data_IF_189431309732
#
_entry.id   IF_189431309732
#
_cell.length_a   1.000
_cell.length_b   1.000
_cell.length_c   1.000
_cell.angle_alpha   90.00
_cell.angle_beta   90.00
_cell.angle_gamma   90.00
#
_symmetry.space_group_name_H-M   'P 1'
#
loop_
_entity.id
_entity.type
_entity.pdbx_description
1 polymer ?
#
# COMPACT_ATOMS: atom_id res chain seq x y z
N UNK A 1 17.43 -19.24 2.90
CA UNK A 1 16.16 -18.55 2.88
C UNK A 1 16.12 -17.30 4.08
N UNK A 2 16.83 -17.48 5.20
CA UNK A 2 17.03 -15.99 5.44
C UNK A 2 17.71 -15.23 5.00
N UNK A 3 18.86 -15.49 4.55
CA UNK A 3 20.38 -14.48 4.11
C UNK A 3 19.28 -14.03 2.63
N UNK A 4 18.84 -14.99 1.94
CA UNK A 4 18.09 -14.25 0.52
C UNK A 4 16.82 -13.21 1.00
N UNK A 5 16.33 -13.33 1.66
CA UNK A 5 15.27 -12.28 2.24
C UNK A 5 15.87 -11.13 2.58
N UNK A 6 17.17 -11.07 3.70
CA UNK A 6 18.00 -9.85 3.45
C UNK A 6 18.78 -9.13 2.61
N UNK A 7 18.94 -10.02 1.93
CA UNK A 7 19.78 -9.76 0.59
C UNK A 7 18.56 -8.60 -0.24
N UNK A 8 17.59 -9.57 -0.79
CA UNK A 8 16.53 -9.19 -1.29
C UNK A 8 15.78 -7.85 -1.17
N UNK A 9 15.86 -7.18 0.81
CA UNK A 9 15.73 -6.12 0.96
C UNK A 9 16.89 -4.97 0.80
N UNK A 10 18.50 -5.75 0.97
CA UNK A 10 19.60 -4.59 0.36
C UNK A 10 19.28 -4.21 -1.15
N UNK A 11 18.73 -5.37 -1.62
CA UNK A 11 18.73 -4.98 -3.70
C UNK A 11 17.65 -4.20 -3.93
N UNK A 12 16.82 -3.42 -2.95
CA UNK A 12 15.73 -2.23 -3.45
C UNK A 12 14.51 -3.30 -4.04
N UNK A 13 14.33 -4.41 -3.93
CA UNK A 13 12.76 -5.03 -4.06
C UNK A 13 11.81 -4.65 -4.09
N UNK A 14 10.18 -4.40 -4.85
CA UNK A 14 9.49 -3.78 -4.17
C UNK A 14 8.48 -4.33 -3.07
N UNK A 15 7.77 -3.90 -2.23
CA UNK A 15 7.12 -4.78 -0.98
C UNK A 15 6.33 -5.75 -2.16
N UNK A 16 6.15 -5.84 -3.04
CA UNK A 16 4.94 -6.83 -3.83
C UNK A 16 6.00 -8.31 -4.22
N UNK A 17 7.20 -7.94 -4.75
CA UNK A 17 8.16 -8.77 -4.73
C UNK A 17 8.66 -9.32 -3.68
N UNK A 18 8.86 -9.03 -2.47
CA UNK A 18 9.11 -9.94 -1.22
C UNK A 18 7.78 -10.32 -0.52
N UNK A 19 6.98 -9.80 -0.51
CA UNK A 19 5.23 -10.62 -0.06
C UNK A 19 5.22 -11.86 -1.36
N UNK A 20 5.31 -11.90 -2.36
CA UNK A 20 5.37 -12.67 -3.05
C UNK A 20 6.36 -13.94 -2.64
N UNK A 21 7.56 -13.46 -2.12
CA UNK A 21 9.01 -14.65 -2.50
C UNK A 21 8.47 -15.01 -0.58
N UNK A 22 7.51 -14.38 0.62
CA UNK A 22 7.44 -14.67 2.02
C UNK A 22 5.97 -15.25 1.48
N UNK A 23 5.24 -15.68 0.66
CA UNK A 23 4.41 -16.42 0.25
C UNK A 23 4.79 -17.72 -0.27
N UNK A 24 5.96 -17.71 -1.23
CA UNK A 24 6.52 -18.86 -1.34
C UNK A 24 6.88 -19.98 0.19
N UNK A 25 7.76 -19.02 0.98
CA UNK A 25 8.48 -19.40 2.19
C UNK A 25 7.70 -19.93 2.81
N UNK A 26 6.52 -19.44 3.37
CA UNK A 26 5.49 -20.00 4.39
C UNK A 26 4.72 -20.96 3.94
N UNK A 27 4.87 -22.12 4.59
CA UNK A 27 3.91 -22.71 4.56
C UNK A 27 2.24 -22.52 4.36
N UNK A 28 1.81 -21.50 5.25
CA UNK A 28 0.04 -21.43 5.06
C UNK A 28 0.17 -20.01 3.99
N UNK A 29 -0.89 -20.35 3.52
CA UNK A 29 -1.45 -18.75 2.25
C UNK A 29 -1.75 -17.65 3.62
N UNK A 30 -0.97 -16.35 3.04
CA UNK A 30 -0.87 -15.15 3.14
C UNK A 30 -1.68 -14.01 2.51
N UNK A 31 -1.87 -13.11 3.51
CA UNK A 31 -2.35 -11.67 2.71
C UNK A 31 -1.01 -10.50 3.20
N UNK A 32 -0.43 -9.59 2.66
CA UNK A 32 0.46 -8.38 3.09
C UNK A 32 -0.72 -7.82 2.75
N UNK A 33 -0.99 -6.85 4.15
CA UNK A 33 -1.31 -5.41 4.32
C UNK A 33 -0.15 -4.85 4.43
N UNK A 34 -0.60 -3.79 3.07
CA UNK A 34 0.52 -2.68 2.95
C UNK A 34 -0.23 -0.99 3.56
N UNK A 35 -0.46 -0.69 4.89
CA UNK A 35 -0.71 0.47 5.51
C UNK A 35 -0.42 1.60 4.70
N UNK A 36 0.81 2.08 4.34
CA UNK A 36 1.71 2.94 4.13
C UNK A 36 0.99 3.47 2.35
N UNK A 37 0.74 2.26 1.80
CA UNK A 37 0.43 2.18 0.36
C UNK A 37 -1.06 2.02 0.43
N UNK A 38 -1.61 2.01 1.22
CA UNK A 38 -3.21 0.94 1.41
C UNK A 38 -3.34 0.17 0.50
N UNK A 39 -2.47 -0.44 0.37
CA UNK A 39 -2.37 -1.79 -0.62
C UNK A 39 -2.36 -3.32 -0.02
N UNK A 40 -3.40 -4.25 -0.74
CA UNK A 40 -3.19 -5.57 -0.06
C UNK A 40 -2.91 -6.20 -1.37
N UNK A 41 -1.75 -7.48 -0.81
CA UNK A 41 -1.12 -8.07 -1.67
C UNK A 41 -1.00 -9.51 -0.83
N UNK A 42 -2.49 -10.16 -2.02
CA UNK A 42 -2.07 -11.43 -1.47
C UNK A 42 -1.35 -12.44 -2.56
N UNK A 43 -0.63 -13.79 -1.58
CA UNK A 43 -0.33 -14.98 -2.10
C UNK A 43 -1.34 -15.96 -2.48
N UNK A 44 -1.09 -17.35 -2.18
CA UNK A 44 -1.86 -18.17 -2.65
C UNK A 44 -3.39 -18.64 -1.57
N UNK A 45 -4.21 -19.40 -2.33
CA UNK A 45 -5.24 -19.06 -1.92
C UNK A 45 -5.42 -19.62 -0.43
N UNK A 46 -6.52 -19.10 0.48
CA UNK A 46 -6.96 -19.99 1.67
C UNK A 46 -7.65 -21.06 1.83
N UNK A 47 -8.47 -21.06 0.12
CA UNK A 47 -9.73 -21.69 -0.12
C UNK A 47 -9.62 -22.12 -1.62
N UNK A 48 -8.59 -23.56 -2.02
CA UNK A 48 -8.67 -23.75 -3.27
C UNK A 48 -9.99 -24.24 -3.89
N UNK A 49 -10.98 -24.02 -2.93
CA UNK A 49 -12.52 -24.77 -3.47
C UNK A 49 -13.65 -23.81 -4.05
N UNK A 50 -13.47 -22.48 -3.12
CA UNK A 50 -14.00 -21.66 -3.54
C UNK A 50 -13.39 -20.46 -4.45
N UNK A 51 -11.93 -19.84 -4.35
CA UNK A 51 -11.31 -19.83 -5.50
C UNK A 51 -9.65 -20.47 -5.38
N UNK A 52 -9.57 -20.19 -7.02
CA UNK A 52 -8.18 -20.58 -7.07
C UNK A 52 -6.90 -18.98 -6.68
N UNK A 53 -6.12 -19.13 -6.87
CA UNK A 53 -4.88 -18.41 -6.73
C UNK A 53 -4.82 -16.93 -7.42
N UNK A 54 -5.67 -17.14 -9.22
CA UNK A 54 -5.75 -15.80 -9.65
C UNK A 54 -6.93 -14.92 -9.02
N UNK A 55 -7.80 -15.82 -8.79
CA UNK A 55 -9.37 -15.47 -8.52
C UNK A 55 -9.00 -14.91 -7.20
N UNK A 56 -8.46 -15.65 -5.88
CA UNK A 56 -8.36 -14.95 -4.81
C UNK A 56 -7.16 -13.88 -4.91
N UNK A 57 -6.35 -13.47 -6.00
CA UNK A 57 -5.52 -11.95 -5.82
C UNK A 57 -6.10 -10.94 -6.30
N UNK A 58 -6.94 -11.70 -7.63
CA UNK A 58 -7.90 -10.56 -7.84
C UNK A 58 -9.12 -10.07 -6.81
N UNK A 59 -10.06 -10.82 -5.63
CA UNK A 59 -10.88 -10.51 -5.10
C UNK A 59 -10.29 -10.08 -4.18
N UNK A 60 -8.88 -10.14 -3.10
CA UNK A 60 -8.07 -9.64 -2.01
C UNK A 60 -8.12 -7.94 -1.95
N UNK A 61 -7.35 -8.05 -3.72
CA UNK A 61 -7.17 -6.55 -4.23
C UNK A 61 -8.48 -5.88 -4.73
N UNK A 62 -9.20 -6.43 -5.05
CA UNK A 62 -10.60 -5.54 -5.36
C UNK A 62 -11.75 -5.38 -3.97
N UNK A 63 -12.49 -6.38 -4.00
CA UNK A 63 -14.27 -6.71 -3.87
C UNK A 63 -13.26 -6.26 -1.96
N UNK A 64 -12.24 -7.67 -1.70
CA UNK A 64 -12.03 -7.94 -0.10
C UNK A 64 -11.29 -6.79 0.36
N UNK A 65 -10.81 -5.92 -0.17
CA UNK A 65 -9.49 -4.96 0.46
C UNK A 65 -9.64 -4.27 1.44
N UNK A 66 -11.02 -3.59 1.57
CA UNK A 66 -11.70 -2.56 2.49
C UNK A 66 -11.24 -3.74 4.27
N UNK A 67 -12.06 -5.01 3.78
CA UNK A 67 -12.72 -6.06 4.76
C UNK A 67 -11.55 -6.32 5.48
N UNK A 68 -10.53 -7.09 4.93
CA UNK A 68 -9.32 -7.70 4.60
C UNK A 68 -8.29 -6.30 5.78
N UNK A 69 -8.08 -5.20 4.94
CA UNK A 69 -7.22 -3.92 5.91
C UNK A 69 -7.70 -2.92 6.84
N UNK A 70 -9.19 -3.72 7.37
CA UNK A 70 -10.15 -3.25 8.78
C UNK A 70 -9.84 -4.48 9.46
N UNK A 71 -10.11 -5.52 9.01
CA UNK A 71 -9.89 -6.67 10.18
C UNK A 71 -8.22 -6.88 10.83
N UNK A 72 -7.57 -6.38 10.27
CA UNK A 72 -6.00 -6.59 10.45
C UNK A 72 -5.86 -5.27 11.45
N UNK A 73 -6.48 -3.97 11.14
CA UNK A 73 -6.02 -2.97 11.81
C UNK A 73 -7.18 -3.67 13.12
N UNK A 74 -8.35 -3.87 13.31
CA UNK A 74 -9.29 -3.96 14.72
C UNK A 74 -8.62 -5.19 15.04
N UNK A 75 -7.81 -6.04 14.80
CA UNK A 75 -7.72 -7.50 15.17
C UNK A 75 -5.68 -6.48 16.34
N UNK A 76 -5.04 -5.75 15.67
CA UNK A 76 -3.96 -5.27 16.07
C UNK A 76 -4.37 -4.40 16.87
N UNK A 77 -5.45 -3.80 17.27
CA UNK A 77 -6.07 -2.56 18.25
C UNK A 77 -6.52 -3.26 19.25
N UNK A 78 -7.09 -3.63 19.30
CA UNK A 78 -7.13 -5.06 20.32
C UNK A 78 -6.41 -5.97 21.24
N UNK A 79 -5.21 -5.97 20.87
CA UNK A 79 -3.67 -6.28 21.18
C UNK A 79 -4.26 -7.98 20.77
N UNK A 80 -4.83 -7.84 20.26
CA UNK A 80 -5.15 -9.90 19.56
C UNK A 80 -3.86 -10.45 18.59
N UNK A 81 -3.12 -11.48 18.86
CA UNK A 81 -2.27 -11.74 18.53
C UNK A 81 -2.43 -13.34 17.57
N UNK A 82 -3.60 -13.95 18.56
CA UNK A 82 -4.09 -15.03 18.59
C UNK A 82 -5.27 -15.88 17.70
N UNK A 83 -5.18 -15.68 16.48
CA UNK A 83 -6.11 -16.99 16.29
C UNK A 83 -7.64 -15.77 16.10
N UNK A 84 -7.61 -15.03 15.07
CA UNK A 84 -9.02 -14.09 14.56
C UNK A 84 -9.71 -14.88 13.43
N UNK A 85 -10.87 -14.87 13.74
CA UNK A 85 -11.65 -15.43 12.11
C UNK A 85 -12.12 -14.22 11.72
N UNK A 86 -11.93 -14.40 10.19
CA UNK A 86 -12.16 -13.70 9.00
C UNK A 86 -13.41 -13.69 8.54
N UNK A 87 -13.94 -12.86 8.96
CA UNK A 87 -15.70 -13.07 7.91
C UNK A 87 -15.51 -11.85 6.43
N UNK A 88 -15.59 -12.56 5.35
CA UNK A 88 -15.18 -11.88 4.12
C UNK A 88 -16.64 -12.44 2.73
N UNK A 89 -16.95 -11.09 2.16
CA UNK A 89 -18.27 -11.13 1.74
C UNK A 89 -17.64 -10.01 0.50
N UNK A 90 -17.39 -11.00 -0.71
CA UNK A 90 -17.25 -10.61 -1.82
C UNK A 90 -18.76 -10.13 -2.97
N UNK A 91 -19.86 -10.51 -2.44
CA UNK A 91 -21.31 -10.36 -2.96
C UNK A 91 -21.67 -11.75 -3.69
N UNK A 92 -20.61 -12.60 -3.92
CA UNK A 92 -20.89 -13.65 -4.53
C UNK A 92 -20.94 -14.71 -3.50
N UNK A 93 -20.09 -14.79 -2.55
CA UNK A 93 -19.31 -15.79 -1.53
C UNK A 93 -19.11 -15.35 -0.30
N UNK A 94 -19.68 -15.90 0.70
CA UNK A 94 -18.90 -15.75 1.99
C UNK A 94 -17.83 -16.45 2.54
N UNK A 95 -16.57 -16.26 2.68
CA UNK A 95 -15.64 -16.50 3.49
C UNK A 95 -15.82 -16.78 5.40
N UNK A 96 -15.63 -17.72 6.07
CA UNK A 96 -15.21 -17.65 7.44
C UNK A 96 -13.96 -18.33 7.27
N UNK A 97 -12.86 -17.53 7.78
CA UNK A 97 -11.17 -18.05 7.69
C UNK A 97 -10.72 -17.84 9.02
N UNK A 98 -10.53 -19.08 9.86
CA UNK A 98 -9.57 -18.62 10.60
C UNK A 98 -7.83 -18.21 10.32
N UNK A 99 -7.22 -16.81 10.91
CA UNK A 99 -6.29 -16.49 10.66
C UNK A 99 -5.76 -15.86 11.82
N UNK A 100 -3.94 -16.07 11.75
CA UNK A 100 -3.21 -15.44 12.95
C UNK A 100 -3.13 -14.52 12.07
N UNK A 101 -3.16 -12.88 12.82
CA UNK A 101 -2.54 -11.55 12.40
C UNK A 101 -1.55 -10.84 12.75
N UNK A 102 -0.26 -11.02 12.43
CA UNK A 102 0.97 -10.27 12.89
C UNK A 102 1.02 -8.96 12.31
N UNK A 103 0.98 -8.42 13.53
CA UNK A 103 1.83 -6.78 13.04
C UNK A 103 3.00 -6.65 12.88
N UNK A 104 3.22 -5.45 11.56
CA UNK A 104 4.50 -5.21 10.91
C UNK A 104 5.29 -4.03 11.33
N UNK A 105 5.89 -3.59 12.27
CA UNK A 105 6.42 -2.29 12.73
C UNK A 105 7.53 -2.15 12.82
N UNK A 106 8.02 -0.73 12.49
CA UNK A 106 9.41 -0.12 12.93
C UNK A 106 9.46 0.92 13.78
N UNK A 107 10.57 1.19 14.72
CA UNK A 107 10.48 1.94 15.68
C UNK A 107 8.78 2.35 16.52
N UNK A 108 8.37 1.07 16.47
CA UNK A 108 6.54 1.03 17.85
C UNK A 108 5.72 1.52 16.29
N UNK A 109 6.32 2.18 15.48
CA UNK A 109 5.07 2.47 14.10
C UNK A 109 4.61 1.17 13.39
N UNK A 110 3.06 1.41 13.39
CA UNK A 110 2.36 0.16 12.37
C UNK A 110 2.71 0.59 11.12
N UNK A 111 3.42 -0.13 10.37
CA UNK A 111 3.54 0.39 9.00
C UNK A 111 2.49 -0.74 7.94
N UNK A 112 2.18 -1.82 8.85
CA UNK A 112 1.44 -2.76 7.71
C UNK A 112 0.94 -3.88 8.94
N UNK A 113 0.44 -5.43 8.05
CA UNK A 113 0.21 -6.82 8.91
C UNK A 113 0.17 -7.44 8.08
N UNK A 114 0.34 -9.19 8.13
CA UNK A 114 1.05 -10.22 7.83
C UNK A 114 -0.52 -10.81 8.30
N UNK A 115 -1.63 -11.31 7.08
CA UNK A 115 -2.47 -12.41 7.25
C UNK A 115 -2.08 -13.59 7.36
N UNK A 116 -1.92 -14.69 8.34
CA UNK A 116 -1.47 -16.21 7.85
C UNK A 116 -2.96 -16.80 8.45
N UNK A 117 -3.22 -17.44 7.06
CA UNK A 117 -4.41 -17.97 6.94
C UNK A 117 -4.51 -19.39 7.35
N UNK A 118 -5.19 -20.06 8.49
CA UNK A 118 -4.96 -21.54 9.22
C UNK A 118 -5.27 -22.37 7.95
N UNK A 119 -4.26 -23.43 8.15
CA UNK A 119 -3.77 -24.38 6.96
C UNK A 119 -4.41 -26.01 8.39
N UNK A 120 -4.33 -27.02 7.50
CA UNK A 120 -3.98 -27.92 8.31
C UNK A 120 -2.86 -28.03 8.82
N UNK A 121 -2.20 -27.61 8.87
CA UNK A 121 -0.43 -27.33 8.90
C UNK A 121 -0.29 -26.56 9.99
N UNK A 122 0.41 -27.21 11.04
CA UNK A 122 0.85 -26.21 12.33
C UNK A 122 2.18 -25.89 11.83
N UNK A 123 2.49 -24.99 12.46
CA UNK A 123 4.11 -23.49 12.07
C UNK A 123 4.83 -24.54 13.01
N UNK A 124 6.16 -24.87 12.40
CA UNK A 124 7.23 -25.46 13.12
C UNK A 124 8.13 -24.77 13.84
N UNK A 125 9.04 -24.44 14.48
CA UNK A 125 9.88 -23.59 14.91
C UNK A 125 11.00 -22.65 14.22
N UNK A 126 11.29 -24.00 13.07
CA UNK A 126 11.46 -23.30 11.48
C UNK A 126 10.94 -22.49 11.10
N UNK A 127 9.81 -22.50 10.50
CA UNK A 127 8.28 -21.69 10.29
C UNK A 127 8.40 -20.48 11.13
N UNK A 128 8.33 -20.39 12.72
CA UNK A 128 8.65 -19.11 13.24
C UNK A 128 9.42 -18.23 12.83
N UNK A 129 10.88 -19.00 13.05
CA UNK A 129 12.15 -18.07 12.39
C UNK A 129 11.79 -17.55 11.33
N UNK A 130 11.46 -17.97 10.26
CA UNK A 130 11.20 -17.64 8.80
C UNK A 130 10.39 -16.67 9.22
N UNK A 131 8.99 -16.47 9.93
CA UNK A 131 7.86 -15.90 10.14
C UNK A 131 8.33 -14.77 10.78
N UNK A 132 9.59 -14.68 11.41
CA UNK A 132 10.18 -13.22 12.15
C UNK A 132 11.03 -12.49 10.99
N UNK A 133 11.15 -13.44 10.17
CA UNK A 133 12.53 -12.68 9.31
C UNK A 133 11.80 -11.87 8.10
N UNK A 134 10.90 -12.87 8.13
CA UNK A 134 9.69 -11.99 6.93
C UNK A 134 9.39 -10.91 7.66
N UNK A 135 8.47 -10.55 8.83
CA UNK A 135 7.96 -9.66 9.57
C UNK A 135 8.96 -8.20 9.66
N UNK A 136 10.24 -9.02 9.66
CA UNK A 136 11.04 -7.38 9.53
C UNK A 136 11.58 -6.93 8.18
N UNK A 137 11.31 -8.17 7.05
CA UNK A 137 12.06 -7.64 5.85
C UNK A 137 10.95 -6.82 5.54
N UNK A 138 9.52 -7.26 5.40
CA UNK A 138 8.77 -6.86 5.00
C UNK A 138 8.35 -4.87 5.81
N UNK A 139 8.47 -5.09 7.07
CA UNK A 139 7.98 -3.76 7.75
C UNK A 139 9.83 -2.48 7.15
N UNK A 140 10.64 -3.15 7.31
CA UNK A 140 11.64 -2.24 6.59
C UNK A 140 11.25 -1.50 5.36
N UNK A 141 10.71 -2.63 4.41
CA UNK A 141 10.53 -2.32 3.11
C UNK A 141 9.77 -1.57 2.84
N UNK A 142 8.29 -1.76 3.62
CA UNK A 142 7.29 -1.17 3.73
C UNK A 142 7.74 0.45 4.27
N UNK A 143 8.57 0.92 5.36
CA UNK A 143 9.05 2.13 5.47
C UNK A 143 9.89 2.22 4.53
N UNK A 144 10.75 1.86 4.07
CA UNK A 144 11.46 2.75 2.85
C UNK A 144 10.38 2.87 1.69
N UNK A 145 9.41 2.52 1.39
CA UNK A 145 8.78 2.29 0.31
C UNK A 145 7.95 3.95 1.03
N UNK A 146 7.45 3.90 2.03
CA UNK A 146 6.88 5.20 2.48
C UNK A 146 7.52 6.63 2.70
N UNK A 147 8.93 6.26 3.03
CA UNK A 147 10.06 7.76 2.99
C UNK A 147 9.85 8.35 1.65
N UNK A 148 10.59 7.25 0.74
CA UNK A 148 10.76 7.19 -0.28
C UNK A 148 9.34 7.99 -1.45
N UNK A 149 8.49 7.68 -1.22
CA UNK A 149 7.03 8.36 -1.51
C UNK A 149 7.05 9.19 -0.85
N UNK A 150 7.37 9.80 0.26
CA UNK A 150 6.85 10.99 1.38
C UNK A 150 7.69 12.24 0.65
N UNK A 151 9.05 11.31 0.08
CA UNK A 151 9.88 12.77 -0.74
C UNK A 151 9.44 13.35 -1.74
N UNK A 152 9.29 11.96 -2.57
CA UNK A 152 9.09 12.51 -4.10
C UNK A 152 7.57 13.33 -4.15
N UNK A 153 6.36 12.93 -3.82
CA UNK A 153 4.89 13.81 -3.29
C UNK A 153 5.61 15.31 -2.50
N UNK A 154 6.36 15.35 -1.88
CA UNK A 154 7.08 16.84 -1.02
C UNK A 154 7.53 17.96 -2.21
N UNK A 155 8.96 16.89 -3.35
CA UNK A 155 8.70 17.39 -3.73
C UNK A 155 8.34 17.79 -5.67
N UNK A 156 7.21 17.19 -5.49
CA UNK A 156 6.06 17.53 -6.55
C UNK A 156 5.48 18.23 -6.06
N UNK A 157 5.02 18.83 -5.04
CA UNK A 157 4.05 20.22 -4.63
C UNK A 157 5.08 21.00 -4.91
N UNK A 158 6.58 20.64 -4.25
CA UNK A 158 7.45 22.03 -4.05
C UNK A 158 7.27 22.90 -5.78
N UNK A 159 8.01 21.73 -6.79
CA UNK A 159 7.75 22.11 -8.11
C UNK A 159 6.17 22.92 -8.76
N UNK A 160 5.14 21.87 -7.95
CA UNK A 160 4.23 22.70 -8.59
C UNK A 160 3.82 23.98 -8.35
N UNK A 161 4.04 24.22 -7.07
CA UNK A 161 4.13 25.64 -6.26
C UNK A 161 4.63 26.70 -7.16
N UNK A 162 6.16 26.26 -7.46
CA UNK A 162 6.92 26.62 -8.26
C UNK A 162 7.35 27.74 -9.62
N UNK A 163 5.89 26.52 -10.28
CA UNK A 163 5.33 26.79 -11.57
C UNK A 163 4.02 27.56 -11.51
N UNK A 164 3.20 27.22 -10.44
CA UNK A 164 2.18 28.53 -10.36
C UNK A 164 2.45 29.54 -9.58
N UNK A 165 3.36 30.03 -9.15
CA UNK A 165 3.95 31.49 -8.59
C UNK A 165 4.99 32.25 -9.17
N UNK A 166 5.23 31.00 -10.28
CA UNK A 166 5.92 31.53 -10.97
C UNK A 166 7.67 31.88 -11.03
N UNK A 167 7.90 31.19 -9.78
CA UNK A 167 9.27 31.29 -9.49
C UNK A 167 10.56 30.39 -10.26
N UNK A 168 10.36 30.19 -11.53
CA UNK A 168 11.07 29.30 -12.17
C UNK A 168 11.86 30.58 -12.78
N UNK A 169 12.88 30.26 -13.41
CA UNK A 169 13.62 30.99 -14.32
C UNK A 169 13.72 30.66 -16.20
N UNK A 170 13.82 29.18 -15.78
CA UNK A 170 13.58 28.47 -17.19
C UNK A 170 13.28 27.62 -17.78
N UNK A 171 12.08 27.60 -18.23
CA UNK A 171 11.21 26.65 -18.85
C UNK A 171 11.20 25.12 -19.11
N UNK A 172 12.59 25.17 -19.74
CA UNK A 172 12.88 23.75 -19.88
C UNK A 172 13.68 22.72 -18.87
N UNK A 173 14.26 23.67 -17.98
CA UNK A 173 14.37 22.50 -16.38
C UNK A 173 13.61 22.35 -15.69
N UNK A 174 12.54 23.44 -15.45
CA UNK A 174 11.06 22.96 -14.63
C UNK A 174 10.41 21.72 -15.73
N UNK A 175 10.40 21.32 -16.94
CA UNK A 175 10.00 20.50 -17.68
C UNK A 175 10.27 19.60 -17.41
N UNK A 176 11.80 19.32 -17.51
CA UNK A 176 12.52 18.49 -17.33
C UNK A 176 12.65 17.34 -15.84
N UNK A 177 12.45 18.00 -15.01
CA UNK A 177 12.06 17.72 -13.37
C UNK A 177 10.53 17.62 -13.60
N UNK A 178 9.73 17.69 -14.11
CA UNK A 178 8.05 17.93 -14.51
C UNK A 178 8.20 16.63 -14.54
N UNK A 179 8.66 15.93 -15.82
CA UNK A 179 8.50 14.77 -16.71
C UNK A 179 9.35 13.46 -15.57
N UNK A 180 10.04 13.90 -14.53
CA UNK A 180 10.75 12.80 -13.84
C UNK A 180 10.22 12.70 -12.88
N UNK A 181 9.19 13.65 -12.41
CA UNK A 181 8.06 13.75 -11.16
C UNK A 181 6.45 12.53 -11.94
N UNK A 182 6.88 12.84 -13.22
CA UNK A 182 5.19 12.21 -13.59
C UNK A 182 4.57 13.59 -13.55
N UNK A 183 4.29 14.72 -13.51
CA UNK A 183 3.95 15.72 -14.15
C UNK A 183 4.23 15.70 -15.51
N UNK A 184 3.00 16.55 -16.65
CA UNK A 184 3.23 16.56 -17.60
C UNK A 184 2.67 18.19 -17.76
N UNK A 185 3.74 19.29 -18.10
CA UNK A 185 2.95 20.60 -18.10
C UNK A 185 2.93 20.64 -20.00
N UNK A 186 3.39 19.36 -20.58
CA UNK A 186 2.96 19.84 -22.22
C UNK A 186 1.92 20.00 -22.61
N UNK A 187 0.76 19.12 -22.38
CA UNK A 187 -0.21 19.65 -22.48
C UNK A 187 -1.07 20.57 -21.56
N UNK A 188 -2.19 21.08 -22.17
CA UNK A 188 -3.34 21.66 -21.79
C UNK A 188 -3.95 21.18 -20.97
N UNK A 189 -4.50 21.34 -19.37
CA UNK A 189 -4.57 20.23 -18.26
C UNK A 189 -5.54 21.39 -17.39
N UNK A 190 -6.95 21.12 -16.98
CA UNK A 190 -8.08 21.05 -16.04
C UNK A 190 -7.58 21.17 -15.18
N UNK A 191 -7.19 22.14 -14.14
CA UNK A 191 -6.76 21.85 -12.50
C UNK A 191 -7.89 22.08 -11.66
N UNK A 192 -8.53 20.71 -10.95
CA UNK A 192 -9.52 20.37 -9.86
C UNK A 192 -8.44 20.46 -8.34
N UNK A 193 -9.09 21.58 -7.85
CA UNK A 193 -8.69 21.51 -6.02
C UNK A 193 -9.68 21.15 -5.17
N UNK A 194 -9.14 20.09 -4.66
CA UNK A 194 -9.75 19.51 -3.23
C UNK A 194 -9.76 19.89 -2.41
N UNK A 195 -10.20 20.68 -1.43
CA UNK A 195 -9.90 21.62 -0.49
C UNK A 195 -10.67 20.72 0.64
N UNK A 196 -10.07 20.14 2.11
CA UNK A 196 -10.33 19.47 3.15
C UNK A 196 -11.15 20.22 3.89
N UNK A 197 -12.36 19.60 4.66
CA UNK A 197 -12.90 20.59 6.00
C UNK A 197 -11.21 20.43 7.28
N UNK A 198 -11.79 21.86 7.73
CA UNK A 198 -10.03 21.86 8.88
C UNK A 198 -10.59 21.29 9.74
N UNK A 199 -11.62 20.05 10.07
CA UNK A 199 -11.41 19.12 10.92
C UNK A 199 -10.32 17.62 10.74
N UNK A 200 -10.11 17.83 9.11
CA UNK A 200 -9.47 16.86 8.35
C UNK A 200 -7.77 17.30 8.25
N UNK A 201 -7.79 18.87 7.94
CA UNK A 201 -6.71 19.04 7.56
C UNK A 201 -5.34 19.16 9.05
N UNK A 202 -6.28 18.98 9.87
CA UNK A 202 -4.89 18.48 11.52
C UNK A 202 -4.58 17.22 11.71
N UNK A 203 -5.54 16.40 10.77
CA UNK A 203 -4.91 14.91 10.67
C UNK A 203 -3.52 14.91 9.61
N UNK A 204 -2.43 15.14 10.14
CA UNK A 204 -1.53 15.34 9.37
C UNK A 204 -0.24 14.40 8.26
N UNK A 205 -1.58 13.20 8.43
CA UNK A 205 -1.12 11.96 7.94
C UNK A 205 -1.95 11.74 6.40
N UNK A 206 -3.58 12.28 6.59
CA UNK A 206 -4.55 11.98 5.80
C UNK A 206 -4.08 12.57 4.35
N UNK A 207 -3.36 13.43 4.13
CA UNK A 207 -3.03 14.10 2.73
C UNK A 207 -2.10 12.80 2.29
N UNK A 208 -1.42 12.07 2.31
CA UNK A 208 -0.52 11.03 1.96
C UNK A 208 -1.34 9.51 1.75
N UNK A 209 -2.44 9.39 2.90
CA UNK A 209 -3.29 8.17 2.95
C UNK A 209 -4.17 8.69 1.76
N UNK A 210 -4.39 10.07 1.29
CA UNK A 210 -5.50 9.90 0.12
C UNK A 210 -5.26 10.42 -0.81
N UNK A 211 -3.59 10.78 -0.94
CA UNK A 211 -3.00 10.62 -2.19
C UNK A 211 -2.85 9.18 -2.86
N UNK A 212 -2.75 8.24 -1.92
CA UNK A 212 -2.49 6.96 -2.22
C UNK A 212 -4.09 6.47 -2.72
N UNK A 213 -5.27 6.61 -2.20
CA UNK A 213 -6.41 6.10 -2.32
C UNK A 213 -6.69 6.75 -3.63
N UNK A 214 -6.70 8.23 -3.96
CA UNK A 214 -6.98 8.61 -5.06
C UNK A 214 -6.17 8.85 -6.22
N UNK A 215 -4.93 8.45 -6.15
CA UNK A 215 -4.16 7.73 -7.51
C UNK A 215 -4.38 6.41 -7.49
N UNK A 216 -4.92 5.58 -6.71
CA UNK A 216 -5.57 4.18 -6.77
C UNK A 216 -6.55 4.14 -7.97
N UNK A 217 -7.67 5.32 -7.41
CA UNK A 217 -8.96 5.24 -8.31
C UNK A 217 -9.28 5.99 -9.60
N UNK A 218 -8.09 6.51 -9.66
CA UNK A 218 -8.19 7.08 -10.66
C UNK A 218 -7.27 6.45 -11.47
N UNK A 219 -6.12 4.97 -11.25
CA UNK A 219 -5.75 4.40 -11.88
C UNK A 219 -7.05 3.56 -12.17
N UNK A 220 -7.78 2.93 -11.33
CA UNK A 220 -8.70 2.21 -11.68
C UNK A 220 -9.76 2.87 -12.51
N UNK A 221 -10.05 3.73 -12.93
CA UNK A 221 -11.06 4.79 -13.50
C UNK A 221 -10.46 4.79 -14.90
N UNK A 222 -8.57 4.43 -15.12
CA UNK A 222 -8.36 4.94 -16.09
C UNK A 222 -8.00 6.13 -16.67
N UNK A 223 -8.38 7.05 -15.53
CA UNK A 223 -8.22 8.66 -15.48
C UNK A 223 -7.10 9.10 -15.90
N UNK A 224 -6.45 9.45 -16.72
CA UNK A 224 -4.58 9.71 -16.86
C UNK A 224 -4.58 10.92 -16.08
N UNK A 225 -4.52 11.20 -14.39
CA UNK A 225 -4.77 12.10 -14.27
C UNK A 225 -3.40 11.93 -12.79
N UNK A 226 -2.90 13.21 -12.66
CA UNK A 226 -1.96 13.73 -12.02
C UNK A 226 -2.02 14.21 -10.83
N UNK A 227 -1.99 13.48 -9.40
CA UNK A 227 -2.14 14.11 -8.07
C UNK A 227 -1.12 14.45 -7.36
N UNK A 228 -0.98 16.18 -6.89
CA UNK A 228 -0.34 16.69 -6.05
C UNK A 228 -0.91 16.95 -5.00
N UNK A 229 -0.33 16.27 -3.97
CA UNK A 229 -0.70 16.39 -2.47
C UNK A 229 -0.46 17.90 -2.08
N UNK A 230 -1.20 18.55 -1.29
CA UNK A 230 -0.97 20.30 -1.10
C UNK A 230 -1.48 20.20 0.34
N UNK A 231 -0.99 21.27 0.88
CA UNK A 231 -1.45 21.50 2.71
C UNK A 231 -3.00 21.59 2.79
N UNK A 232 -3.44 20.80 3.65
CA UNK A 232 -4.82 20.67 3.60
C UNK A 232 -6.36 20.25 2.03
N UNK A 233 -5.28 20.00 1.69
CA UNK A 233 -6.04 19.40 0.18
C UNK A 233 -5.06 18.65 -0.91
N UNK A 234 -5.58 18.64 -2.26
CA UNK A 234 -5.06 17.70 -3.03
C UNK A 234 -5.53 18.77 -4.80
N UNK A 235 -4.36 18.64 -5.29
CA UNK A 235 -4.59 18.99 -6.75
C UNK A 235 -4.75 18.09 -8.00
N UNK A 236 -5.60 17.66 -8.64
CA UNK A 236 -5.72 17.02 -9.54
C UNK A 236 -5.63 17.82 -10.59
N UNK A 237 -4.50 17.36 -11.82
CA UNK A 237 -3.92 18.05 -13.01
C UNK A 237 -4.80 16.50 -14.05
N UNK A 238 -5.71 17.05 -14.98
CA UNK A 238 -6.60 16.59 -15.70
C UNK A 238 -6.25 17.08 -17.10
N UNK A 239 -5.68 16.12 -17.92
CA UNK A 239 -5.48 16.84 -19.38
C UNK A 239 -7.09 17.15 -20.08
N UNK A 240 -7.00 18.48 -20.46
CA UNK A 240 -8.14 19.00 -21.15
C UNK A 240 -8.12 18.51 -22.57
N UNK A 241 -9.28 17.70 -22.87
CA UNK A 241 -9.22 17.19 -24.76
C UNK A 241 -9.90 18.75 -25.43
#
# INVERSE_FOLDING_TARGET
AHTSLLEHVLADGSVSSLSAMVGSLLPNPVVVVDFTANQIIAGRSPSEVQFDDAAWQSAAAGPLSRQLGKAARDTIERGGNSGATLFLDDGSSRLNLAARIEPLTVDRQLVGALIIFSTSRAFSDLDQLLLDSAKFALSVQMMRSFIRFRFETRTQTELFFEVVERRWRDAADVQQRAQRLGINFMTTQQIVVVDFPESAKNLGGTSVDLHHSLARIMQQASVPACVVAIDGGLVCLIPYD
#
